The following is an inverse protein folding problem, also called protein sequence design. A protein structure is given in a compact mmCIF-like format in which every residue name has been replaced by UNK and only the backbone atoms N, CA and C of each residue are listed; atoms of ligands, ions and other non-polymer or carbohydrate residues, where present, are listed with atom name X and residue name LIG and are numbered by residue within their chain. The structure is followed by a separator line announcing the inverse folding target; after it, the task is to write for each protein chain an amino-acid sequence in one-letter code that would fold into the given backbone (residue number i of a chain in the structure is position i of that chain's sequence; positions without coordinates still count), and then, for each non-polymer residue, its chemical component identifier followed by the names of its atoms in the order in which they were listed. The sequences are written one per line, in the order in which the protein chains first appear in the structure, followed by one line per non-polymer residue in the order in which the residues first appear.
data_IF_280909659909
#
_entry.id   IF_280909659909
#
_cell.length_a   1.000
_cell.length_b   1.000
_cell.length_c   1.000
_cell.angle_alpha   90.00
_cell.angle_beta   90.00
_cell.angle_gamma   90.00
#
_symmetry.space_group_name_H-M   'P 1'
#
loop_
_entity.id
_entity.type
_entity.pdbx_description
1 polymer ?
#
# COMPACT_ATOMS: atom_id res chain seq x y z
N UNK A 1 1.52 -11.91 -1.44
CA UNK A 1 1.31 -11.44 -2.39
C UNK A 1 2.51 -11.73 -3.44
N UNK A 2 2.37 -12.18 -4.70
CA UNK A 2 3.30 -11.46 -5.25
C UNK A 2 2.95 -10.38 -6.42
N UNK A 3 3.51 -9.35 -6.53
CA UNK A 3 3.09 -8.32 -7.01
C UNK A 3 4.10 -7.59 -8.49
N UNK A 4 3.53 -7.68 -9.31
CA UNK A 4 4.35 -6.87 -10.73
C UNK A 4 3.58 -5.71 -11.11
N UNK A 5 4.45 -4.79 -11.09
CA UNK A 5 3.90 -3.29 -11.73
C UNK A 5 2.78 -2.91 -10.07
N UNK A 6 2.08 -2.51 -10.34
CA UNK A 6 1.02 -2.14 -10.01
C UNK A 6 -0.12 -2.03 -8.66
N UNK A 7 -0.15 -1.75 -7.63
CA UNK A 7 -1.21 -2.42 -6.42
C UNK A 7 -1.92 -1.09 -6.24
N UNK A 8 -3.07 -0.86 -6.63
CA UNK A 8 -3.47 0.07 -6.37
C UNK A 8 -4.58 0.28 -5.93
N UNK A 9 -5.21 0.89 -5.03
CA UNK A 9 -6.30 0.96 -4.12
C UNK A 9 -7.31 -0.18 -4.04
N UNK A 10 -8.03 -0.88 -4.49
CA UNK A 10 -8.50 -2.55 -4.06
C UNK A 10 -7.44 -3.18 -4.31
N UNK A 11 -6.59 -3.12 -5.22
CA UNK A 11 -5.87 -4.04 -5.36
C UNK A 11 -4.14 -3.81 -4.38
N UNK A 12 -3.96 -2.16 -3.27
CA UNK A 12 -3.31 -2.32 -2.48
C UNK A 12 -4.00 -2.86 -1.37
N UNK A 13 -5.44 -3.35 -1.52
CA UNK A 13 -6.32 -3.55 0.01
C UNK A 13 -6.03 -5.16 0.30
N UNK A 14 -6.03 -5.54 -1.21
CA UNK A 14 -5.87 -7.22 -1.75
C UNK A 14 -4.43 -7.59 -1.06
N UNK A 15 -3.12 -7.06 -1.38
CA UNK A 15 -2.29 -7.19 -1.08
C UNK A 15 -1.78 -6.82 0.20
N UNK A 16 -2.78 -6.14 1.08
CA UNK A 16 -2.67 -5.91 2.73
C UNK A 16 -2.77 -7.08 3.17
N UNK A 17 -4.08 -7.70 2.59
CA UNK A 17 -4.77 -8.82 3.64
C UNK A 17 -3.97 -10.01 2.99
N UNK A 18 -2.67 -10.24 2.67
CA UNK A 18 -1.91 -11.24 2.37
C UNK A 18 -1.13 -11.59 3.75
N UNK A 19 -0.37 -12.70 4.08
CA UNK A 19 0.45 -12.19 4.75
C UNK A 19 1.72 -12.25 4.58
N UNK A 20 2.38 -12.18 3.50
CA UNK A 20 3.78 -11.82 3.21
C UNK A 20 3.37 -11.29 1.75
N UNK A 21 4.38 -10.32 1.34
CA UNK A 21 4.41 -9.70 -0.06
C UNK A 21 5.75 -9.29 -0.62
N UNK A 22 5.56 -10.06 -1.79
CA UNK A 22 7.04 -9.73 -3.15
C UNK A 22 6.31 -8.71 -4.13
N UNK A 23 7.53 -8.30 -4.17
CA UNK A 23 7.08 -7.02 -5.36
C UNK A 23 8.75 -7.66 -6.17
N UNK A 24 8.13 -6.49 -7.17
CA UNK A 24 9.32 -6.14 -8.79
C UNK A 24 9.91 -4.81 -8.61
N UNK A 25 11.03 -5.10 -8.77
CA UNK A 25 11.88 -3.70 -8.37
C UNK A 25 11.04 -2.08 -9.22
N UNK A 26 9.87 -2.66 -10.29
CA UNK A 26 9.13 -1.36 -10.89
C UNK A 26 8.14 -1.23 -10.22
N UNK A 27 7.29 -2.07 -8.51
CA UNK A 27 6.62 -1.95 -7.95
C UNK A 27 5.74 -0.54 -7.61
N UNK A 28 5.01 -0.30 -8.37
CA UNK A 28 3.84 1.19 -7.17
C UNK A 28 2.79 0.68 -6.81
N UNK A 29 2.56 0.85 -5.61
CA UNK A 29 1.68 0.51 -4.72
C UNK A 29 1.00 1.58 -3.61
N UNK A 30 0.08 1.74 -3.16
CA UNK A 30 -0.68 2.41 -2.37
C UNK A 30 -2.50 2.83 -2.79
N UNK A 31 -2.87 3.65 -1.65
CA UNK A 31 -4.44 4.21 -1.52
C UNK A 31 -4.40 5.36 -2.12
N UNK A 32 -5.15 5.55 -3.48
CA UNK A 32 -5.50 6.99 -4.19
C UNK A 32 -7.11 7.24 -4.09
N UNK A 33 -7.45 6.47 -3.12
CA UNK A 33 -9.13 6.99 -3.25
C UNK A 33 -9.67 7.66 -2.66
N UNK A 34 -8.39 8.63 -2.15
CA UNK A 34 -8.70 10.10 -1.60
C UNK A 34 -9.00 10.69 -3.09
N UNK A 35 -8.29 11.23 -4.46
CA UNK A 35 -7.87 11.06 -5.26
C UNK A 35 -9.55 11.26 -5.98
N UNK A 36 -10.50 10.15 -5.69
CA UNK A 36 -11.70 9.86 -6.55
C UNK A 36 -12.35 10.64 -5.52
N UNK A 37 -12.81 11.29 -4.08
CA UNK A 37 -13.44 11.81 -3.28
C UNK A 37 -14.02 10.39 -2.24
N UNK A 38 -13.65 9.17 -2.01
CA UNK A 38 -13.83 8.26 -1.50
C UNK A 38 -12.92 7.65 -0.29
N UNK A 39 -12.65 6.64 0.39
CA UNK A 39 -11.74 6.49 1.14
C UNK A 39 -11.51 5.16 0.96
N UNK A 40 -10.37 4.05 1.53
CA UNK A 40 -10.15 3.18 1.28
C UNK A 40 -10.96 2.13 2.16
N UNK A 41 -11.88 1.46 1.51
CA UNK A 41 -12.99 0.66 2.61
C UNK A 41 -13.00 -0.87 1.95
N UNK A 42 -11.75 -1.35 1.77
CA UNK A 42 -11.77 -3.10 1.54
C UNK A 42 -10.72 -3.20 2.86
N UNK A 43 -10.55 -2.45 4.24
CA UNK A 43 -10.00 -2.29 5.24
C UNK A 43 -8.14 -1.52 4.93
N UNK A 44 -8.00 -1.14 3.99
CA UNK A 44 -7.03 -0.26 3.79
C UNK A 44 -6.40 0.76 4.53
N UNK A 45 -7.49 1.39 5.16
CA UNK A 45 -8.00 2.22 6.35
C UNK A 45 -7.74 1.72 7.89
N UNK A 46 -7.16 0.58 7.77
CA UNK A 46 -7.08 -0.69 9.26
C UNK A 46 -5.93 -1.24 8.81
N UNK A 47 -5.71 -1.78 8.12
CA UNK A 47 -4.39 -2.94 7.91
C UNK A 47 -3.30 -2.28 7.53
N UNK A 48 -2.92 -1.10 6.72
CA UNK A 48 -1.96 -0.43 6.11
C UNK A 48 -1.54 0.94 7.53
N UNK A 49 -2.31 1.08 8.58
CA UNK A 49 -2.09 1.69 9.91
C UNK A 49 -1.03 0.33 10.88
N UNK A 50 -2.01 -0.37 10.97
CA UNK A 50 -1.05 -1.44 11.71
C UNK A 50 -0.06 -2.00 11.35
N UNK A 51 0.82 -1.99 10.01
CA UNK A 51 1.86 -2.16 9.56
C UNK A 51 2.46 -1.31 9.23
N UNK A 52 2.58 -0.08 8.96
CA UNK A 52 3.27 1.16 8.67
C UNK A 52 3.12 1.75 10.43
N UNK A 53 2.53 1.97 11.05
CA UNK A 53 2.32 3.12 11.86
C UNK A 53 1.09 4.19 11.26
N UNK A 54 0.75 4.81 12.55
CA UNK A 54 -0.49 5.89 11.96
C UNK A 54 0.45 6.84 10.91
N UNK A 55 1.43 7.43 10.85
CA UNK A 55 1.83 8.70 10.67
C UNK A 55 2.70 8.58 9.20
N UNK A 56 2.89 7.23 8.72
CA UNK A 56 3.73 6.71 7.01
C UNK A 56 2.08 6.22 6.80
N UNK A 57 1.14 5.24 7.09
CA UNK A 57 -0.09 5.02 6.69
C UNK A 57 -1.34 6.51 5.95
N UNK A 58 -1.28 7.62 7.24
CA UNK A 58 -1.95 8.74 6.96
C UNK A 58 -1.18 9.92 5.71
N UNK A 59 0.39 9.92 5.76
CA UNK A 59 0.61 10.41 4.40
C UNK A 59 0.37 9.74 3.13
N UNK A 60 0.36 8.17 2.91
CA UNK A 60 -0.17 7.62 2.05
C UNK A 60 -1.59 7.66 1.58
N UNK A 61 -2.32 7.51 2.55
CA UNK A 61 -4.02 7.63 2.28
C UNK A 61 -4.42 8.81 2.05
N UNK A 62 -3.94 9.84 2.71
CA UNK A 62 -4.89 11.40 3.14
C UNK A 62 -4.15 12.05 1.75
N UNK A 63 -2.84 11.67 1.47
CA UNK A 63 -2.43 12.57 0.36
C UNK A 63 -3.08 11.62 -1.29
N UNK A 64 -3.30 10.52 -0.87
CA UNK A 64 -3.19 9.57 -2.19
C UNK A 64 -2.05 9.19 -3.18
N UNK A 65 -1.03 9.22 -2.59
CA UNK A 65 0.02 8.94 -2.76
C UNK A 65 0.16 7.18 -3.33
N UNK A 66 1.06 7.14 -4.15
CA UNK A 66 1.71 5.60 -4.30
C UNK A 66 3.12 5.80 -4.10
N UNK A 67 3.96 4.48 -3.17
CA UNK A 67 5.16 4.42 -3.25
C UNK A 67 5.83 3.27 -3.96
N UNK A 68 6.96 3.56 -4.73
CA UNK A 68 7.94 2.49 -5.35
C UNK A 68 8.20 1.65 -4.16
N UNK A 69 8.76 0.38 -5.34
CA UNK A 69 9.30 -0.89 -4.15
C UNK A 69 10.20 -0.47 -3.00
N UNK A 70 11.63 0.30 -3.74
CA UNK A 70 12.93 0.74 -2.56
C UNK A 70 11.83 1.22 -1.51
N UNK A 71 11.58 1.94 -1.46
CA UNK A 71 10.47 3.13 -0.01
C UNK A 71 9.48 1.71 0.62
N UNK A 72 8.80 1.27 -0.40
CA UNK A 72 7.55 0.24 0.14
C UNK A 72 8.26 -0.55 1.46
N UNK A 73 9.61 -1.32 0.59
CA UNK A 73 10.60 -2.16 1.65
C UNK A 73 11.07 -1.80 2.83
N UNK A 74 11.58 -0.24 2.95
CA UNK A 74 11.79 0.51 3.93
C UNK A 74 11.13 0.97 5.08
N UNK A 75 9.50 1.05 4.49
CA UNK A 75 8.40 1.30 5.40
C UNK A 75 8.32 0.28 5.59
N UNK A 76 8.11 -1.68 5.49
CA UNK A 76 7.66 -2.07 5.87
C UNK A 76 6.18 -2.73 4.77
N UNK A 77 5.99 -2.02 3.98
CA UNK A 77 4.69 -2.34 2.95
C UNK A 77 5.00 -3.73 2.57
N UNK A 78 6.13 -4.03 2.27
CA UNK A 78 6.17 -5.31 1.27
C UNK A 78 7.57 -5.88 2.28
N UNK A 79 7.56 -7.40 2.32
CA UNK A 79 8.24 -8.48 2.99
C UNK A 79 10.16 -8.23 1.78
N UNK A 80 9.73 -8.23 0.54
CA UNK A 80 11.06 -8.61 -0.21
C UNK A 80 11.03 -7.81 -1.60
N UNK A 81 11.78 -7.39 -2.07
CA UNK A 81 11.90 -6.91 -3.92
C UNK A 81 12.92 -7.85 -4.45
#
# INVERSE_FOLDING_TARGET
AAVNGYALGGGCECVLATDYRLATPDLRIGLPETKLGIMPGFGGSVRMPRMLGADSALEIIAAGKDVGADQALKIGLVDGV
#
